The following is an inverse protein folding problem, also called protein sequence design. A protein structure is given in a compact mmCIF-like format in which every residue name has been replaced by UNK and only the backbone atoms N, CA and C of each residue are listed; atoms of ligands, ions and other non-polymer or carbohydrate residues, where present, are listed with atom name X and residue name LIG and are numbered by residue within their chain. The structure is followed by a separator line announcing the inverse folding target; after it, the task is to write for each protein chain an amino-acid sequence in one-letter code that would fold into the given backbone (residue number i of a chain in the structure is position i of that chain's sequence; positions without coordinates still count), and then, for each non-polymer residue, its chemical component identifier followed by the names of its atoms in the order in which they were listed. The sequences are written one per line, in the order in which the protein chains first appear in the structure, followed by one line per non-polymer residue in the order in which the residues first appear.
data_IF_482928055117
#
_entry.id   IF_482928055117
#
_cell.length_a   1.000
_cell.length_b   1.000
_cell.length_c   1.000
_cell.angle_alpha   90.00
_cell.angle_beta   90.00
_cell.angle_gamma   90.00
#
_symmetry.space_group_name_H-M   'P 1'
#
loop_
_entity.id
_entity.type
_entity.pdbx_description
1 polymer ?
#
# COMPACT_ATOMS: atom_id res chain seq x y z
N UNK A 1 -11.17 10.05 15.75
CA UNK A 1 -11.51 8.68 15.44
C UNK A 1 -10.24 8.38 15.61
N UNK A 2 -8.99 8.22 14.46
CA UNK A 2 -8.07 7.97 15.01
C UNK A 2 -7.20 8.01 16.47
N UNK A 3 -7.40 9.39 16.88
CA UNK A 3 -6.50 10.02 18.00
C UNK A 3 -6.72 9.18 19.67
N UNK A 4 -8.27 9.45 19.55
CA UNK A 4 -9.29 8.32 20.29
C UNK A 4 -8.59 6.78 20.17
N UNK A 5 -8.28 5.87 19.28
CA UNK A 5 -7.84 4.70 19.38
C UNK A 5 -6.23 4.69 19.91
N UNK A 6 -5.43 6.22 19.34
CA UNK A 6 -4.54 5.89 19.83
C UNK A 6 -3.90 6.13 21.05
N UNK A 7 -4.76 7.01 21.85
CA UNK A 7 -4.76 7.60 23.28
C UNK A 7 -4.99 5.80 24.27
N UNK A 8 -5.58 4.97 23.75
CA UNK A 8 -5.99 3.81 24.48
C UNK A 8 -4.65 3.35 24.85
N UNK A 9 -4.22 2.50 23.39
CA UNK A 9 -2.80 2.09 23.08
C UNK A 9 -1.62 2.75 24.06
N UNK A 10 -1.87 4.26 24.13
CA UNK A 10 -0.84 5.06 25.45
C UNK A 10 -1.57 4.91 26.69
N UNK A 11 -2.74 4.53 27.17
CA UNK A 11 -3.22 4.36 28.23
C UNK A 11 -2.61 2.78 28.80
N UNK A 12 -2.42 1.98 27.79
CA UNK A 12 -2.20 0.81 28.34
C UNK A 12 -0.20 1.02 28.44
N UNK A 13 0.45 1.73 28.10
CA UNK A 13 1.83 1.85 27.67
C UNK A 13 2.10 1.72 26.44
N UNK A 14 1.20 1.32 25.26
CA UNK A 14 1.80 0.69 23.87
C UNK A 14 1.96 1.59 23.15
N UNK A 15 2.48 1.55 22.03
CA UNK A 15 3.05 2.28 20.85
C UNK A 15 2.49 1.86 19.69
N UNK A 16 1.71 2.15 18.71
CA UNK A 16 1.98 1.64 17.61
C UNK A 16 2.57 1.82 16.60
N UNK A 17 3.05 1.28 15.76
CA UNK A 17 4.14 1.45 14.58
C UNK A 17 3.61 1.41 13.32
N UNK A 18 3.62 2.41 12.38
CA UNK A 18 2.43 2.05 11.17
C UNK A 18 3.67 2.19 10.24
N UNK A 19 3.40 1.54 9.29
CA UNK A 19 4.23 2.13 7.54
C UNK A 19 2.40 1.81 6.57
N UNK A 20 2.65 2.25 5.24
CA UNK A 20 1.78 2.35 4.38
C UNK A 20 2.43 1.61 3.14
N UNK A 21 2.00 1.24 2.37
CA UNK A 21 2.15 0.71 0.87
C UNK A 21 1.03 0.84 0.33
N UNK A 22 1.39 1.50 -0.91
CA UNK A 22 0.14 2.30 -1.88
C UNK A 22 0.52 2.00 -3.23
N UNK A 23 -0.31 1.09 -3.94
CA UNK A 23 -0.34 1.31 -5.43
C UNK A 23 -1.06 1.95 -5.84
N UNK A 24 -0.34 2.03 -6.93
CA UNK A 24 -0.70 3.41 -8.02
C UNK A 24 -0.61 2.54 -9.61
N UNK A 25 -1.36 3.26 -10.87
CA UNK A 25 -1.27 3.19 -12.05
C UNK A 25 -0.83 4.84 -12.54
N UNK A 26 0.33 4.59 -13.36
CA UNK A 26 0.42 6.16 -14.10
C UNK A 26 -0.42 5.91 -15.25
N UNK A 27 -1.41 6.28 -16.15
CA UNK A 27 -2.14 6.41 -17.14
C UNK A 27 -2.48 7.80 -17.49
N UNK A 28 -2.41 7.33 -19.09
CA UNK A 28 -2.60 8.89 -20.02
C UNK A 28 -3.54 9.60 -19.50
N UNK A 29 -3.23 11.20 -19.79
CA UNK A 29 -4.48 12.52 -19.24
C UNK A 29 -5.52 11.95 -20.53
N UNK A 30 -5.54 11.23 -21.76
CA UNK A 30 -6.04 11.13 -22.88
C UNK A 30 -6.82 10.29 -22.39
N UNK A 31 -8.02 9.80 -23.03
CA UNK A 31 -9.02 8.40 -22.74
C UNK A 31 -9.57 8.43 -24.25
N UNK A 32 -9.46 7.04 -24.14
CA UNK A 32 -10.26 6.21 -25.28
C UNK A 32 -11.04 7.07 -25.72
N UNK A 33 -11.77 6.81 -27.01
CA UNK A 33 -13.11 7.39 -27.51
C UNK A 33 -14.25 6.61 -26.85
N UNK A 34 -14.71 5.82 -26.10
CA UNK A 34 -15.33 4.94 -25.27
C UNK A 34 -15.32 6.04 -23.66
N UNK A 35 -14.37 7.12 -23.65
CA UNK A 35 -13.91 7.19 -21.92
C UNK A 35 -13.08 6.16 -21.48
N UNK A 36 -12.59 4.84 -21.72
CA UNK A 36 -11.96 4.42 -20.79
C UNK A 36 -10.58 4.87 -21.02
N UNK A 37 -10.41 4.59 -19.49
CA UNK A 37 -8.86 5.06 -19.23
C UNK A 37 -7.39 4.06 -20.02
N UNK A 38 -6.85 5.17 -20.29
CA UNK A 38 -5.11 4.59 -20.83
C UNK A 38 -3.84 4.32 -20.27
N UNK A 39 -3.43 3.23 -20.75
CA UNK A 39 -1.76 3.34 -19.78
C UNK A 39 -0.91 4.72 -20.69
N UNK A 40 -0.08 5.18 -19.76
CA UNK A 40 0.55 5.73 -19.91
C UNK A 40 1.75 5.23 -20.56
N UNK A 41 2.03 6.25 -21.70
CA UNK A 41 3.38 5.78 -22.22
C UNK A 41 4.86 6.27 -21.64
N UNK A 42 5.90 5.78 -21.33
CA UNK A 42 6.89 6.19 -20.97
C UNK A 42 7.85 7.32 -22.54
N UNK A 43 8.81 8.19 -21.58
CA UNK A 43 9.39 9.29 -22.10
C UNK A 43 10.10 8.41 -23.97
N UNK A 44 10.04 7.65 -23.50
CA UNK A 44 10.97 6.29 -24.75
C UNK A 44 9.61 5.98 -25.23
N UNK A 45 8.81 6.31 -25.77
CA UNK A 45 7.45 6.02 -26.34
C UNK A 45 6.92 4.27 -26.62
N UNK A 46 7.87 3.35 -25.92
CA UNK A 46 7.45 1.93 -25.94
C UNK A 46 6.15 1.74 -25.09
N UNK A 47 5.04 1.46 -25.54
CA UNK A 47 3.92 0.99 -24.67
C UNK A 47 4.49 -0.71 -23.51
N UNK A 48 4.47 -0.79 -22.73
CA UNK A 48 4.36 -1.89 -22.06
C UNK A 48 3.39 -3.25 -22.81
N UNK A 49 3.89 -4.11 -22.68
CA UNK A 49 3.34 -4.96 -23.57
C UNK A 49 3.24 -6.40 -23.03
N UNK A 50 3.71 -6.52 -21.47
CA UNK A 50 3.45 -7.42 -20.61
C UNK A 50 3.21 -7.58 -19.16
N UNK A 51 3.28 -8.45 -18.74
CA UNK A 51 3.46 -8.53 -16.93
C UNK A 51 5.07 -8.92 -16.79
N UNK A 52 5.52 -7.84 -16.45
CA UNK A 52 6.90 -7.68 -15.62
C UNK A 52 7.09 -7.44 -13.81
N UNK A 53 6.52 -8.44 -13.41
CA UNK A 53 6.53 -8.21 -11.70
C UNK A 53 7.68 -8.09 -11.14
N UNK A 54 8.00 -6.63 -10.71
CA UNK A 54 8.73 -6.45 -10.08
C UNK A 54 10.28 -6.38 -11.14
N UNK A 55 10.51 -6.21 -12.00
CA UNK A 55 10.56 -5.89 -13.16
C UNK A 55 11.40 -4.62 -13.51
N UNK A 56 13.03 -4.15 -13.73
CA UNK A 56 13.77 -3.05 -13.70
C UNK A 56 13.15 -2.06 -14.73
N UNK A 57 13.07 -2.84 -15.90
CA UNK A 57 12.48 -1.80 -16.86
C UNK A 57 11.30 -0.89 -16.65
N UNK A 58 10.33 -1.49 -16.78
CA UNK A 58 9.75 -0.26 -16.53
C UNK A 58 9.95 1.13 -15.44
N UNK A 59 10.57 0.75 -14.32
CA UNK A 59 10.99 1.45 -13.46
C UNK A 59 12.21 2.95 -14.42
N UNK A 60 12.69 2.04 -15.01
CA UNK A 60 13.63 2.70 -16.03
C UNK A 60 13.05 3.48 -16.99
N UNK A 61 11.97 3.15 -17.44
CA UNK A 61 11.23 3.59 -18.39
C UNK A 61 10.83 4.92 -18.01
N UNK A 62 10.56 5.33 -16.79
CA UNK A 62 9.62 5.92 -15.66
C UNK A 62 10.53 6.70 -15.24
N UNK A 63 12.04 6.57 -15.22
CA UNK A 63 13.16 6.89 -14.25
C UNK A 63 13.29 8.48 -14.07
N UNK A 64 13.00 9.34 -15.16
CA UNK A 64 12.54 10.59 -14.56
C UNK A 64 11.88 11.03 -13.69
N UNK A 65 10.45 10.15 -13.88
CA UNK A 65 9.36 10.76 -12.94
C UNK A 65 9.50 9.93 -11.67
N UNK A 66 10.64 9.20 -11.08
CA UNK A 66 10.87 8.44 -9.79
C UNK A 66 11.86 9.08 -9.56
N UNK A 67 13.01 9.68 -10.18
CA UNK A 67 13.57 10.78 -9.83
C UNK A 67 13.02 11.96 -9.23
N UNK A 68 12.14 12.73 -9.85
CA UNK A 68 11.87 14.05 -9.88
C UNK A 68 10.87 13.39 -8.13
N UNK A 69 10.04 12.10 -8.31
CA UNK A 69 9.25 12.02 -7.11
C UNK A 69 10.03 12.13 -6.14
N UNK A 70 11.29 11.39 -5.45
CA UNK A 70 12.51 10.75 -4.74
C UNK A 70 13.20 12.28 -3.63
N UNK A 71 13.15 13.13 -4.88
CA UNK A 71 13.47 14.41 -4.72
C UNK A 71 12.69 14.63 -3.88
N UNK A 72 11.32 15.12 -4.23
CA UNK A 72 10.17 15.82 -3.69
C UNK A 72 9.87 15.16 -2.48
N UNK A 73 9.46 13.88 -2.44
CA UNK A 73 10.07 13.31 -0.83
C UNK A 73 10.53 13.57 0.09
N UNK A 74 11.91 13.58 -0.01
CA UNK A 74 12.97 14.09 0.57
C UNK A 74 12.60 15.57 0.98
N UNK A 75 12.89 16.86 0.02
CA UNK A 75 12.47 18.03 0.38
C UNK A 75 10.94 18.06 1.14
N UNK A 76 10.11 17.15 1.23
CA UNK A 76 8.83 17.42 2.53
C UNK A 76 9.05 16.59 3.63
N UNK A 77 10.09 15.69 3.63
CA UNK A 77 10.59 14.83 5.06
C UNK A 77 9.70 13.81 4.54
N UNK A 78 9.18 13.23 3.47
CA UNK A 78 8.35 11.93 3.60
C UNK A 78 9.65 10.40 3.71
N UNK A 79 9.22 9.32 4.21
CA UNK A 79 10.05 8.78 4.75
C UNK A 79 9.97 7.16 3.18
N UNK A 80 9.82 8.08 2.09
CA UNK A 80 9.88 6.67 1.18
C UNK A 80 11.20 5.87 1.16
N UNK A 81 10.94 4.96 0.57
CA UNK A 81 11.77 3.82 1.16
C UNK A 81 12.22 3.15 -0.17
N UNK A 82 10.95 2.67 -1.11
CA UNK A 82 11.55 1.82 -2.21
C UNK A 82 9.90 1.86 -3.66
N UNK A 83 10.70 1.95 -4.72
CA UNK A 83 9.69 1.90 -5.66
C UNK A 83 9.63 0.39 -6.10
N UNK A 84 8.70 -0.21 -6.38
CA UNK A 84 8.75 -1.44 -7.32
C UNK A 84 7.80 -1.39 -8.37
N UNK A 85 7.75 -2.12 -9.38
CA UNK A 85 6.83 -2.25 -10.68
C UNK A 85 6.26 -3.57 -10.19
N UNK A 86 5.02 -3.32 -10.12
CA UNK A 86 3.64 -4.02 -9.56
C UNK A 86 2.95 -4.99 -10.77
N UNK A 87 2.30 -5.97 -11.21
CA UNK A 87 2.06 -6.81 -11.17
C UNK A 87 1.07 -6.41 -13.01
N UNK A 88 0.40 -5.16 -13.27
CA UNK A 88 0.22 -4.69 -14.58
C UNK A 88 1.18 -3.86 -15.19
N UNK A 89 1.29 -3.91 -16.64
CA UNK A 89 2.09 -2.54 -17.29
C UNK A 89 1.44 -0.93 -16.35
N UNK A 90 2.54 -0.51 -16.17
CA UNK A 90 2.32 1.28 -15.31
C UNK A 90 1.55 0.78 -14.27
N UNK A 91 1.78 -0.16 -13.51
CA UNK A 91 1.24 -0.17 -12.26
C UNK A 91 2.75 -0.37 -11.20
N UNK A 92 2.64 0.66 -10.40
CA UNK A 92 3.94 0.58 -9.25
C UNK A 92 3.33 0.83 -7.83
N UNK A 93 4.40 0.34 -6.92
CA UNK A 93 3.73 0.34 -5.01
C UNK A 93 5.36 1.24 -5.14
N UNK A 94 5.07 2.50 -3.91
CA UNK A 94 5.51 2.73 -3.03
C UNK A 94 5.50 2.76 -1.51
N UNK A 95 6.94 2.10 -1.03
CA UNK A 95 6.87 1.69 0.47
C UNK A 95 6.86 3.09 1.34
N UNK A 96 6.16 3.45 2.04
CA UNK A 96 6.69 4.19 3.56
C UNK A 96 7.21 3.40 4.69
N UNK A 97 8.31 4.42 5.52
CA UNK A 97 9.30 3.97 6.49
C UNK A 97 8.15 4.07 7.49
N UNK A 98 8.16 2.40 8.64
CA UNK A 98 7.70 2.63 10.05
C UNK A 98 8.02 3.70 10.71
N UNK A 99 6.78 4.22 11.19
CA UNK A 99 6.63 5.32 12.25
C UNK A 99 5.89 4.66 13.65
N UNK A 100 6.80 5.30 14.44
CA UNK A 100 6.22 5.34 15.97
C UNK A 100 5.40 6.25 16.17
N UNK A 101 4.19 6.91 15.48
CA UNK A 101 3.24 7.61 15.01
C UNK A 101 2.49 7.63 13.86
N UNK A 102 1.55 7.05 14.72
CA UNK A 102 0.38 6.64 13.45
C UNK A 102 -0.20 7.57 12.83
N UNK A 103 -0.72 8.88 13.82
CA UNK A 103 -0.93 9.66 12.71
C UNK A 103 -0.18 10.38 12.15
N UNK A 104 0.58 10.50 12.24
CA UNK A 104 1.95 11.01 11.31
C UNK A 104 2.23 10.25 10.28
N UNK A 105 1.88 8.87 10.42
CA UNK A 105 2.17 8.08 9.33
C UNK A 105 0.68 7.76 8.14
N UNK A 106 -0.38 8.08 8.75
CA UNK A 106 -1.58 8.48 7.82
C UNK A 106 -1.63 9.88 7.41
N UNK A 107 -0.95 11.00 7.56
CA UNK A 107 -0.46 12.17 7.41
C UNK A 107 0.31 12.51 6.12
N UNK A 108 1.45 11.48 6.23
CA UNK A 108 2.66 11.12 5.05
C UNK A 108 1.96 10.43 3.98
N UNK A 109 1.08 8.97 4.03
CA UNK A 109 -0.10 8.71 3.17
C UNK A 109 -0.49 9.66 2.13
N UNK A 110 -1.12 10.30 2.79
CA UNK A 110 -2.07 11.41 2.06
C UNK A 110 -1.22 12.35 1.29
N UNK A 111 0.00 12.94 2.26
CA UNK A 111 0.58 14.01 1.58
C UNK A 111 1.54 13.35 0.60
N UNK A 112 1.86 12.07 0.36
CA UNK A 112 2.37 11.07 -0.37
C UNK A 112 1.41 11.05 -1.85
N UNK A 113 0.56 10.44 -1.60
CA UNK A 113 -0.71 10.33 -2.98
C UNK A 113 -0.84 11.99 -3.74
N UNK A 114 -0.69 12.99 -2.85
CA UNK A 114 -1.02 14.38 -3.19
C UNK A 114 0.04 14.51 -4.15
N UNK A 115 1.88 14.14 -3.78
CA UNK A 115 3.28 13.94 -4.31
C UNK A 115 2.54 13.41 -5.53
N UNK A 116 2.64 12.44 -5.80
CA UNK A 116 2.64 11.25 -6.32
C UNK A 116 1.94 11.78 -7.77
N UNK A 117 1.10 12.52 -7.40
CA UNK A 117 -0.33 13.05 -8.83
C UNK A 117 0.42 14.38 -9.08
N UNK A 118 0.47 14.89 -8.17
CA UNK A 118 1.48 16.33 -8.53
C UNK A 118 2.37 16.27 -9.33
N UNK A 119 3.63 15.32 -9.03
CA UNK A 119 4.88 14.67 -10.03
C UNK A 119 4.07 14.53 -11.40
N UNK A 120 3.21 13.13 -11.55
CA UNK A 120 3.01 12.61 -12.53
C UNK A 120 2.42 13.55 -13.55
N UNK A 121 1.71 14.41 -12.96
CA UNK A 121 1.01 15.95 -14.05
C UNK A 121 2.45 16.48 -14.45
N UNK A 122 3.52 16.85 -13.84
CA UNK A 122 5.13 17.08 -14.62
C UNK A 122 5.74 16.58 -15.67
N UNK A 123 5.55 15.09 -15.71
CA UNK A 123 5.68 14.37 -16.49
C UNK A 123 4.72 14.12 -17.45
N UNK A 124 3.25 14.93 -17.88
CA UNK A 124 2.67 14.82 -18.62
C UNK A 124 2.19 13.31 -18.91
N UNK A 125 1.42 12.49 -17.38
CA UNK A 125 0.81 11.77 -17.38
C UNK A 125 0.07 11.84 -16.12
N UNK A 126 -0.93 11.55 -15.55
CA UNK A 126 -1.64 11.07 -14.53
C UNK A 126 -1.42 10.01 -14.04
N UNK A 127 -1.39 9.97 -12.56
CA UNK A 127 -1.73 8.77 -11.12
C UNK A 127 -2.92 8.64 -10.63
N UNK A 128 -3.41 7.54 -10.34
CA UNK A 128 -4.83 6.55 -10.29
C UNK A 128 -4.43 5.83 -9.09
N UNK A 129 -5.37 5.89 -7.90
CA UNK A 129 -4.89 5.53 -6.75
C UNK A 129 -6.44 4.40 -6.81
N UNK A 130 -6.95 4.50 -7.60
CA UNK A 130 -8.22 3.88 -8.11
C UNK A 130 -8.02 2.07 -7.86
N UNK A 131 -8.70 1.65 -6.98
CA UNK A 131 -8.85 0.30 -6.56
C UNK A 131 -9.10 -0.57 -7.98
N UNK A 132 -9.57 -0.24 -8.92
CA UNK A 132 -9.89 -1.30 -10.26
C UNK A 132 -9.65 0.05 -11.64
N UNK A 133 -8.52 0.31 -11.87
CA UNK A 133 -8.88 1.14 -12.94
C UNK A 133 -9.04 0.73 -14.39
N UNK A 134 -8.77 -1.00 -14.95
CA UNK A 134 -9.07 -1.29 -15.59
C UNK A 134 -9.69 -2.83 -15.28
N UNK A 135 -10.31 -3.01 -15.86
CA UNK A 135 -11.33 -4.13 -15.73
C UNK A 135 -10.37 -5.85 -15.47
N UNK A 136 -9.53 -5.86 -16.82
CA UNK A 136 -9.07 -7.03 -17.15
C UNK A 136 -7.08 -7.30 -16.33
N UNK A 137 -7.32 -6.10 -15.84
CA UNK A 137 -5.78 -6.01 -15.33
C UNK A 137 -5.82 -5.93 -13.55
N UNK A 138 -4.31 -5.92 -12.78
CA UNK A 138 -4.31 -5.70 -11.51
C UNK A 138 -5.15 -4.96 -10.86
N UNK A 139 -6.02 -4.81 -9.94
CA UNK A 139 -6.28 -3.57 -8.99
C UNK A 139 -4.98 -3.51 -8.09
N UNK A 140 -5.05 -1.98 -7.71
CA UNK A 140 -4.41 -1.51 -6.71
C UNK A 140 -4.48 -1.59 -5.04
N UNK A 141 -4.02 -1.89 -4.72
CA UNK A 141 -4.01 -2.35 -3.01
C UNK A 141 -3.69 -1.36 -2.60
N UNK A 142 -3.81 -1.22 -1.24
CA UNK A 142 -3.35 -0.30 -0.27
C UNK A 142 -3.20 -1.30 0.81
N UNK A 143 -1.97 -1.74 1.67
CA UNK A 143 -1.13 -2.28 2.65
C UNK A 143 -1.12 -1.22 3.83
N UNK A 144 -1.63 -2.06 5.13
CA UNK A 144 -1.29 -1.35 6.23
C UNK A 144 -0.63 -2.29 7.23
N UNK A 145 0.75 -1.88 7.37
CA UNK A 145 1.51 -2.73 8.26
C UNK A 145 1.69 -1.92 9.51
N UNK A 146 1.52 -3.24 10.68
CA UNK A 146 1.27 -2.51 12.24
C UNK A 146 2.18 -3.35 12.87
N UNK A 147 2.70 -2.92 13.53
CA UNK A 147 3.20 -3.63 14.95
C UNK A 147 3.15 -2.96 15.76
N UNK A 148 3.58 -3.15 17.29
CA UNK A 148 2.93 -2.36 18.57
C UNK A 148 4.49 -2.44 19.71
N UNK A 149 4.35 -1.78 19.95
CA UNK A 149 5.92 -1.59 21.21
C UNK A 149 5.51 -1.90 22.50
N UNK A 150 5.93 -2.24 23.35
CA UNK A 150 5.68 -1.52 24.42
C UNK A 150 6.40 -0.37 25.46
N UNK A 151 6.44 -0.53 26.48
CA UNK A 151 7.51 0.38 26.93
C UNK A 151 8.86 1.00 26.92
N UNK A 152 9.67 0.00 26.55
CA UNK A 152 11.03 -0.53 26.38
C UNK A 152 11.12 -0.68 24.94
N UNK A 153 10.47 0.13 24.07
CA UNK A 153 10.52 -0.03 22.68
C UNK A 153 10.05 -1.47 22.19
N UNK A 154 10.32 -2.41 22.61
CA UNK A 154 10.12 -4.02 22.40
C UNK A 154 8.55 -4.15 21.44
N UNK A 155 9.10 -4.68 20.50
CA UNK A 155 7.30 -5.00 19.80
C UNK A 155 6.96 -6.53 20.13
N UNK A 156 5.77 -6.02 20.77
CA UNK A 156 4.96 -7.41 21.06
C UNK A 156 4.23 -8.41 20.52
N UNK A 157 4.66 -8.00 18.87
CA UNK A 157 4.27 -9.15 18.11
C UNK A 157 5.36 -10.36 17.82
N UNK A 158 6.70 -9.94 18.01
CA UNK A 158 7.64 -10.24 17.94
C UNK A 158 7.72 -12.06 18.61
N UNK A 159 8.18 -12.84 17.86
CA UNK A 159 8.48 -14.57 17.97
C UNK A 159 9.44 -15.07 17.94
N UNK A 160 9.86 -15.65 18.06
CA UNK A 160 11.05 -16.86 17.55
C UNK A 160 10.02 -17.67 16.54
N UNK A 161 9.01 -18.15 16.90
CA UNK A 161 7.98 -19.10 16.29
C UNK A 161 7.37 -17.89 14.68
N UNK A 162 7.11 -18.18 13.73
CA UNK A 162 6.83 -17.92 12.85
C UNK A 162 5.34 -17.05 12.89
N UNK A 163 4.74 -17.58 13.33
CA UNK A 163 3.12 -17.53 13.87
C UNK A 163 3.61 -15.93 14.72
N UNK A 164 4.32 -15.95 15.84
CA UNK A 164 4.59 -14.59 16.05
C UNK A 164 4.07 -14.72 17.37
N UNK A 165 4.05 -13.50 18.42
CA UNK A 165 3.72 -14.08 19.84
C UNK A 165 2.26 -14.02 20.09
N UNK A 166 1.77 -14.51 20.96
CA UNK A 166 0.11 -14.55 21.63
C UNK A 166 -0.66 -13.03 21.09
N UNK A 167 -0.02 -12.06 21.61
CA UNK A 167 -0.65 -10.98 21.73
C UNK A 167 -0.87 -10.60 20.15
N UNK A 168 -0.27 -11.07 18.82
CA UNK A 168 -0.37 -10.43 17.63
C UNK A 168 -1.93 -11.79 17.54
N UNK A 169 -1.92 -13.23 17.83
CA UNK A 169 -2.88 -13.66 17.56
C UNK A 169 -4.08 -12.88 17.99
N UNK A 170 -4.34 -12.04 19.79
CA UNK A 170 -5.41 -12.19 19.47
C UNK A 170 -5.73 -10.69 18.82
N UNK A 171 -4.50 -9.95 18.47
CA UNK A 171 -4.98 -8.74 17.32
C UNK A 171 -5.82 -8.97 16.26
N UNK A 172 -5.47 -9.93 15.62
CA UNK A 172 -5.37 -11.00 14.37
C UNK A 172 -6.96 -11.45 14.64
N UNK A 173 -7.24 -11.93 15.78
CA UNK A 173 -8.56 -12.53 16.03
C UNK A 173 -9.55 -11.38 16.37
N UNK A 174 -9.07 -10.15 16.79
CA UNK A 174 -9.86 -9.27 17.14
C UNK A 174 -10.14 -8.30 15.86
N UNK A 175 -9.39 -8.01 14.77
CA UNK A 175 -9.63 -7.63 13.53
C UNK A 175 -10.64 -8.71 12.19
N UNK A 176 -10.16 -9.82 12.38
CA UNK A 176 -11.29 -10.71 12.36
C UNK A 176 -13.18 -11.07 12.29
N UNK A 177 -12.74 -10.67 13.61
CA UNK A 177 -14.28 -9.92 14.21
C UNK A 177 -14.97 -9.37 13.72
N UNK A 178 -14.10 -8.20 13.55
CA UNK A 178 -14.99 -6.96 13.26
C UNK A 178 -14.24 -6.50 11.73
N UNK A 179 -13.66 -7.47 10.98
CA UNK A 179 -13.40 -6.40 9.38
C UNK A 179 -15.08 -6.40 8.89
N UNK A 180 -16.03 -7.75 9.02
CA UNK A 180 -17.69 -7.09 8.72
C UNK A 180 -17.96 -5.48 8.67
N UNK A 181 -18.21 -5.55 9.84
CA UNK A 181 -18.27 -3.85 10.59
C UNK A 181 -17.22 -2.88 10.19
N UNK A 182 -16.51 -2.85 9.84
CA UNK A 182 -15.53 -2.15 9.03
C UNK A 182 -14.95 -2.12 7.86
N UNK A 183 -15.85 -2.82 7.19
CA UNK A 183 -15.79 -2.82 5.27
C UNK A 183 -15.92 -1.93 4.67
N UNK A 184 -16.72 -1.06 5.68
CA UNK A 184 -16.85 -0.09 4.57
C UNK A 184 -15.74 1.03 4.64
N UNK A 185 -14.58 1.30 5.21
CA UNK A 185 -13.39 1.74 5.79
C UNK A 185 -12.35 1.18 4.56
N UNK A 186 -12.08 -0.62 4.60
CA UNK A 186 -11.33 -0.84 3.66
C UNK A 186 -11.91 -0.63 2.23
N UNK A 187 -13.26 -0.39 2.13
CA UNK A 187 -13.65 -0.81 0.71
C UNK A 187 -14.91 0.26 0.57
N UNK A 188 -14.19 1.22 0.36
CA UNK A 188 -15.12 2.93 0.86
C UNK A 188 -15.69 3.36 -0.60
N UNK A 189 -15.62 3.26 -1.86
CA UNK A 189 -15.87 3.19 -3.04
C UNK A 189 -16.83 1.51 -3.75
N UNK A 190 -17.45 2.51 -4.66
CA UNK A 190 -18.07 0.84 -6.02
C UNK A 190 -17.12 0.55 -6.41
N UNK A 191 -16.01 1.19 -7.10
CA UNK A 191 -14.76 0.47 -7.50
C UNK A 191 -14.16 -0.52 -6.89
N UNK A 192 -13.96 0.01 -5.33
CA UNK A 192 -13.03 -0.93 -4.53
C UNK A 192 -14.06 -2.33 -4.42
N UNK A 193 -15.12 -2.71 -4.68
CA UNK A 193 -15.49 -4.20 -4.73
C UNK A 193 -15.33 -4.86 -6.19
N UNK A 194 -14.69 -4.49 -7.00
CA UNK A 194 -14.27 -4.62 -8.68
C UNK A 194 -12.99 -5.44 -8.46
N UNK A 195 -12.37 -5.11 -7.15
CA UNK A 195 -11.32 -6.15 -6.64
C UNK A 195 -11.36 -7.49 -6.23
N UNK A 196 -12.51 -7.89 -5.61
CA UNK A 196 -12.97 -8.84 -4.53
C UNK A 196 -13.48 -10.21 -6.11
N UNK A 197 -12.54 -10.52 -6.65
CA UNK A 197 -12.80 -11.99 -7.46
C UNK A 197 -11.61 -12.91 -6.96
N UNK A 198 -11.88 -14.29 -7.45
CA UNK A 198 -11.48 -14.99 -7.05
C UNK A 198 -10.08 -15.25 -7.80
N UNK A 199 -9.21 -15.52 -7.46
CA UNK A 199 -7.66 -16.03 -8.34
C UNK A 199 -7.02 -14.32 -8.56
N UNK A 200 -7.66 -13.30 -7.60
CA UNK A 200 -7.18 -12.10 -8.00
C UNK A 200 -6.13 -11.20 -7.12
N UNK A 201 -5.85 -11.91 -6.49
CA UNK A 201 -4.71 -11.85 -5.04
C UNK A 201 -5.35 -10.89 -4.28
N UNK A 202 -6.83 -10.30 -4.44
CA UNK A 202 -7.30 -9.54 -3.44
C UNK A 202 -8.23 -10.47 -2.38
N UNK A 203 -8.15 -10.47 -1.26
CA UNK A 203 -8.48 -11.26 0.17
C UNK A 203 -10.28 -11.20 -0.23
N UNK A 204 -10.83 -12.42 -0.48
CA UNK A 204 -12.52 -12.16 -0.79
C UNK A 204 -12.93 -12.84 0.59
N UNK A 205 -12.11 -13.13 1.77
CA UNK A 205 -12.65 -14.12 3.22
C UNK A 205 -11.77 -13.15 4.04
N UNK A 206 -12.55 -13.36 5.63
CA UNK A 206 -11.18 -12.66 6.55
C UNK A 206 -10.67 -13.67 7.47
N UNK A 207 -9.21 -14.25 6.36
CA UNK A 207 -8.57 -15.01 6.49
C UNK A 207 -7.02 -14.34 7.23
N UNK A 208 -6.45 -15.28 7.85
CA UNK A 208 -5.12 -14.77 8.13
C UNK A 208 -4.05 -15.95 7.50
N UNK A 209 -2.53 -15.75 7.42
CA UNK A 209 -1.93 -16.67 7.39
C UNK A 209 -0.24 -16.23 7.27
N UNK A 210 0.87 -16.78 7.64
CA UNK A 210 2.09 -16.65 7.39
C UNK A 210 2.66 -16.55 6.25
N UNK A 211 3.35 -15.40 5.89
CA UNK A 211 3.97 -15.06 4.46
C UNK A 211 2.91 -15.40 3.09
N UNK A 212 1.64 -15.23 3.04
CA UNK A 212 0.72 -15.84 2.69
C UNK A 212 -0.16 -14.66 2.00
N UNK A 213 -0.29 -14.38 0.77
CA UNK A 213 -0.46 -13.20 -0.03
C UNK A 213 -1.97 -12.90 -0.78
N UNK A 214 -2.31 -14.00 -0.32
CA UNK A 214 -3.72 -13.77 -0.38
C UNK A 214 -5.36 -13.85 0.42
N UNK A 215 -4.39 -13.33 1.46
CA UNK A 215 -5.48 -13.08 2.86
C UNK A 215 -5.54 -11.97 3.17
N UNK A 216 -6.62 -11.51 4.18
CA UNK A 216 -7.04 -10.51 4.60
C UNK A 216 -6.11 -9.93 5.79
N UNK A 217 -5.11 -10.86 6.48
CA UNK A 217 -4.07 -10.47 7.41
C UNK A 217 -2.60 -11.42 7.33
N UNK A 218 -2.27 -10.93 7.08
CA UNK A 218 -0.68 -11.59 6.64
C UNK A 218 0.71 -11.28 8.04
N UNK A 219 0.93 -12.46 8.15
CA UNK A 219 1.89 -12.10 9.24
C UNK A 219 3.48 -12.23 8.31
N UNK A 220 4.47 -11.28 7.74
CA UNK A 220 5.09 -11.34 7.19
C UNK A 220 6.05 -12.19 7.82
N UNK A 221 6.84 -12.88 6.93
CA UNK A 221 8.46 -14.25 7.44
C UNK A 221 9.08 -13.01 7.16
N UNK A 222 9.71 -12.64 8.42
CA UNK A 222 11.55 -11.97 8.88
C UNK A 222 11.85 -12.40 10.18
N UNK A 223 12.66 -11.80 10.28
CA UNK A 223 13.63 -11.52 11.48
C UNK A 223 12.84 -10.89 12.90
N UNK A 224 12.55 -11.73 14.35
CA UNK A 224 11.88 -11.12 14.86
C UNK A 224 11.36 -9.61 15.01
N UNK A 225 12.61 -8.75 15.19
CA UNK A 225 13.31 -7.70 15.58
C UNK A 225 13.12 -6.59 14.55
N UNK A 226 12.51 -6.68 13.46
CA UNK A 226 12.12 -5.56 12.85
C UNK A 226 11.40 -4.63 12.79
#
# INVERSE_FOLDING_TARGET
VLGRVIDRFTDDGLTPVLAVELEFYLVSPRRARDGSILPARPAGGRTPTGVEVYGLRELDDFRPFFDDLYAACDAQGLPLESAISEFAPGQFELTLRHKPDALRACDDAIMYKRLVKAIAQRHGVEATFMAKPFADQAGSGMHVHVSVNDGDGQNIFASAAPEGAAALGHAIGGMIGSIGDGFALFAPHANSFRRFRANSYAPVAPTWGVNNRTVSFRVPAGPPAS
#
